data_IF_761404268665
#
_entry.id   IF_761404268665
#
_cell.length_a   1.000
_cell.length_b   1.000
_cell.length_c   1.000
_cell.angle_alpha   90.00
_cell.angle_beta   90.00
_cell.angle_gamma   90.00
#
_symmetry.space_group_name_H-M   'P 1'
#
loop_
_entity.id
_entity.type
_entity.pdbx_description
1 polymer ?
#
# COMPACT_ATOMS: atom_id res chain seq x y z
N UNK A 1 0.25 50.43 25.82
CA UNK A 1 -0.69 50.20 25.00
C UNK A 1 -1.60 49.00 24.91
N UNK A 2 -2.64 48.35 26.31
CA UNK A 2 -3.28 47.36 26.24
C UNK A 2 -4.52 47.56 25.43
N UNK A 3 -4.95 46.28 24.65
CA UNK A 3 -6.15 46.05 24.42
C UNK A 3 -6.61 44.67 23.53
N UNK A 4 -6.33 43.49 24.35
CA UNK A 4 -7.82 42.77 24.68
C UNK A 4 -8.53 43.05 23.79
N UNK A 5 -8.77 41.56 22.94
CA UNK A 5 -9.93 40.51 23.57
C UNK A 5 -11.45 40.68 22.46
N UNK A 6 -11.87 39.57 21.94
CA UNK A 6 -13.34 38.86 21.86
C UNK A 6 -13.64 37.83 21.18
N UNK A 7 -13.37 36.70 20.95
CA UNK A 7 -14.33 35.55 21.03
C UNK A 7 -15.66 36.21 20.68
N UNK A 8 -16.41 35.67 19.76
CA UNK A 8 -17.41 35.09 19.49
C UNK A 8 -17.68 33.77 18.88
N UNK A 9 -18.45 33.08 20.35
CA UNK A 9 -19.48 31.76 19.90
C UNK A 9 -21.01 32.29 19.74
N UNK A 10 -21.45 31.16 19.00
CA UNK A 10 -22.46 31.07 18.08
C UNK A 10 -23.09 29.28 18.10
N UNK A 11 -23.61 29.02 18.67
CA UNK A 11 -25.15 28.59 19.33
C UNK A 11 -25.68 27.80 18.61
N UNK A 12 -26.07 26.70 19.42
CA UNK A 12 -26.94 25.87 18.70
C UNK A 12 -28.53 25.87 18.67
N UNK A 13 -29.45 25.97 17.59
CA UNK A 13 -30.75 26.06 18.33
C UNK A 13 -31.44 24.86 17.15
N UNK A 14 -31.93 23.44 17.60
CA UNK A 14 -32.89 23.47 17.36
C UNK A 14 -34.51 23.34 17.14
N UNK A 15 -35.18 23.44 15.79
CA UNK A 15 -36.64 23.26 16.03
C UNK A 15 -37.27 22.29 15.47
N UNK A 16 -38.35 21.40 16.18
CA UNK A 16 -39.29 20.76 15.74
C UNK A 16 -40.52 21.30 15.24
N UNK A 17 -41.09 20.59 14.72
CA UNK A 17 -42.52 20.69 14.53
C UNK A 17 -42.91 19.66 13.37
N UNK A 18 -43.83 18.92 13.84
CA UNK A 18 -44.70 17.94 13.26
C UNK A 18 -45.40 17.53 12.21
N UNK A 19 -46.13 16.75 11.30
CA UNK A 19 -47.19 16.35 10.61
C UNK A 19 -46.98 16.71 9.18
N UNK A 20 -47.25 15.72 8.24
CA UNK A 20 -47.97 14.26 8.66
C UNK A 20 -48.25 13.95 7.63
N UNK A 21 -47.55 12.92 6.09
CA UNK A 21 -48.16 12.31 5.08
C UNK A 21 -47.64 10.91 4.80
N UNK A 22 -48.39 10.19 5.09
CA UNK A 22 -47.74 8.76 4.68
C UNK A 22 -47.90 8.47 3.33
N UNK A 23 -46.63 8.09 2.81
CA UNK A 23 -47.21 7.25 1.10
C UNK A 23 -46.12 6.24 1.53
N UNK A 24 -46.73 5.24 1.36
CA UNK A 24 -46.01 3.98 1.57
C UNK A 24 -44.97 4.10 -0.18
N UNK A 25 -43.75 3.58 -0.28
CA UNK A 25 -43.20 3.01 -2.00
C UNK A 25 -42.34 2.61 -0.63
N UNK A 26 -42.46 1.00 -1.47
CA UNK A 26 -41.48 -0.32 -0.96
C UNK A 26 -40.05 0.23 -1.82
N UNK A 27 -39.16 1.00 -1.46
CA UNK A 27 -37.36 0.65 -2.23
C UNK A 27 -36.56 0.51 -1.57
N UNK A 28 -36.80 -0.77 -2.03
CA UNK A 28 -35.07 -2.19 -1.85
C UNK A 28 -33.85 -1.33 -1.76
N UNK A 29 -33.91 -0.91 -0.55
CA UNK A 29 -32.22 -0.29 -0.48
C UNK A 29 -31.15 -1.37 -0.50
N UNK A 30 -30.88 -1.60 -1.45
CA UNK A 30 -29.59 -2.12 -2.35
C UNK A 30 -28.79 -1.47 -0.68
N UNK A 31 -28.15 -2.47 0.18
CA UNK A 31 -27.19 -1.83 1.05
C UNK A 31 -25.95 -1.86 0.21
N UNK A 32 -25.46 -0.76 -0.51
CA UNK A 32 -23.75 -0.62 -1.02
C UNK A 32 -23.23 -1.04 0.45
N UNK A 33 -22.48 -1.82 0.29
CA UNK A 33 -21.49 -2.09 1.17
C UNK A 33 -20.65 -1.90 0.54
N UNK A 34 -20.05 -0.74 0.40
CA UNK A 34 -19.03 0.29 0.47
C UNK A 34 -18.05 -0.60 1.86
N UNK A 35 -17.56 -1.62 1.59
CA UNK A 35 -16.38 -2.30 2.37
C UNK A 35 -15.61 -0.98 2.88
N UNK A 36 -15.86 -0.04 3.87
CA UNK A 36 -14.89 0.69 4.47
C UNK A 36 -14.07 -0.52 5.60
N UNK A 37 -12.96 -0.58 5.12
CA UNK A 37 -12.43 -1.60 6.01
C UNK A 37 -11.89 -0.72 7.08
N UNK A 38 -12.46 -0.80 8.42
CA UNK A 38 -12.20 -0.24 9.66
C UNK A 38 -10.90 -0.38 9.46
N UNK A 39 -10.50 0.51 9.92
CA UNK A 39 -9.20 0.83 9.99
C UNK A 39 -9.01 -0.22 12.07
N UNK A 40 -7.77 -1.36 11.74
CA UNK A 40 -7.58 -2.09 13.12
C UNK A 40 -6.32 -1.47 13.45
N UNK A 41 -6.33 -1.04 14.90
CA UNK A 41 -4.86 -0.75 15.39
C UNK A 41 -3.90 -1.95 15.56
N UNK A 42 -4.50 -3.32 15.38
CA UNK A 42 -3.36 -3.91 15.16
C UNK A 42 -2.54 -4.73 13.88
N UNK A 43 -3.67 -4.10 12.70
CA UNK A 43 -3.09 -4.63 11.14
C UNK A 43 -3.85 -3.26 10.36
N UNK A 44 -3.63 -3.51 9.05
CA UNK A 44 -3.62 -2.80 7.75
C UNK A 44 -3.65 -3.34 7.02
N UNK A 45 -4.13 -3.27 5.91
CA UNK A 45 -4.27 -3.81 4.24
C UNK A 45 -3.41 -2.81 3.56
N UNK A 46 -3.06 -4.07 2.40
CA UNK A 46 -2.30 -3.27 1.06
C UNK A 46 -2.72 -1.82 0.76
N UNK A 47 -2.91 -1.16 0.18
CA UNK A 47 -2.65 0.42 -0.40
C UNK A 47 -3.29 1.33 0.98
N UNK A 48 -3.23 0.62 2.19
CA UNK A 48 -3.76 1.82 3.40
C UNK A 48 -2.71 2.81 3.16
N UNK A 49 -3.42 4.30 3.22
CA UNK A 49 -2.71 5.44 3.50
C UNK A 49 -2.09 5.79 4.84
N UNK A 50 -1.04 6.22 5.35
CA UNK A 50 -0.38 6.43 6.64
C UNK A 50 0.40 7.33 6.53
N UNK A 51 0.76 8.18 7.82
CA UNK A 51 1.56 9.57 8.09
C UNK A 51 2.88 8.84 8.89
N UNK A 52 4.35 9.49 9.02
CA UNK A 52 4.68 9.46 9.50
C UNK A 52 5.22 10.82 10.41
N UNK A 53 5.40 10.96 11.85
CA UNK A 53 5.14 11.93 12.46
C UNK A 53 6.61 12.00 13.76
N UNK A 54 7.28 13.44 13.83
CA UNK A 54 8.11 13.78 14.66
C UNK A 54 7.57 14.84 15.96
N UNK A 55 8.62 15.12 16.67
CA UNK A 55 8.49 16.29 17.30
C UNK A 55 7.82 17.94 16.70
N UNK A 56 7.95 18.01 15.53
CA UNK A 56 7.51 19.15 14.67
C UNK A 56 5.88 18.97 14.57
N UNK A 57 5.29 18.12 14.05
CA UNK A 57 3.89 17.78 14.18
C UNK A 57 3.20 17.73 15.83
N UNK A 58 1.86 17.88 15.49
CA UNK A 58 0.60 17.58 16.64
C UNK A 58 0.70 16.37 17.38
N UNK A 59 0.76 16.33 18.75
CA UNK A 59 0.37 14.92 19.53
C UNK A 59 -0.46 14.41 19.16
N UNK A 60 -1.75 15.18 18.86
CA UNK A 60 -3.12 15.45 18.06
C UNK A 60 -3.24 14.53 17.30
N UNK A 61 -3.35 13.27 16.60
CA UNK A 61 -3.68 12.97 14.94
C UNK A 61 -4.97 13.06 14.42
N UNK A 62 -6.07 13.03 15.24
CA UNK A 62 -7.18 13.15 14.63
C UNK A 62 -7.64 13.65 13.57
N UNK A 63 -6.67 15.01 13.11
CA UNK A 63 -6.97 15.30 12.04
C UNK A 63 -6.85 14.38 10.81
N UNK A 64 -5.60 13.60 11.18
CA UNK A 64 -5.12 12.67 9.90
C UNK A 64 -5.86 11.66 9.88
N UNK A 65 -6.84 11.18 10.97
CA UNK A 65 -7.37 10.07 11.06
C UNK A 65 -9.03 9.95 10.21
N UNK A 66 -8.97 11.42 10.11
CA UNK A 66 -10.26 12.05 9.62
C UNK A 66 -10.00 12.09 8.07
N UNK A 67 -8.79 12.37 7.58
CA UNK A 67 -8.31 12.68 6.27
C UNK A 67 -7.89 11.24 5.92
N UNK A 68 -7.83 9.99 6.64
CA UNK A 68 -8.07 8.73 5.64
C UNK A 68 -6.72 7.81 6.31
N UNK A 69 -5.92 8.17 7.10
CA UNK A 69 -4.76 7.67 7.74
C UNK A 69 -5.21 6.50 8.66
N UNK A 70 -5.00 5.18 8.10
CA UNK A 70 -4.87 3.87 8.74
C UNK A 70 -3.70 3.55 9.62
N UNK A 71 -2.86 4.24 9.79
CA UNK A 71 -1.81 3.82 10.16
C UNK A 71 -0.55 5.31 10.59
N UNK A 72 0.04 5.20 11.97
CA UNK A 72 1.21 5.86 12.15
C UNK A 72 2.71 5.76 12.22
N UNK A 73 3.75 6.40 11.85
CA UNK A 73 4.77 5.96 12.21
C UNK A 73 5.85 6.88 12.81
N UNK A 74 5.50 6.79 14.02
CA UNK A 74 6.24 7.97 15.13
C UNK A 74 7.48 7.96 15.51
N UNK A 75 8.33 8.73 15.55
CA UNK A 75 9.83 8.84 16.18
C UNK A 75 9.82 8.73 17.21
N UNK A 76 10.43 7.53 17.90
CA UNK A 76 10.47 7.39 19.37
C UNK A 76 12.07 8.16 19.89
N UNK A 77 12.75 7.96 18.83
CA UNK A 77 14.44 8.24 19.76
C UNK A 77 15.13 8.63 18.21
N UNK A 78 16.10 9.42 18.77
CA UNK A 78 17.38 9.53 17.86
C UNK A 78 18.78 9.21 17.97
N UNK A 79 19.11 8.79 17.40
CA UNK A 79 21.02 8.70 18.46
C UNK A 79 20.86 7.50 19.92
N UNK A 80 21.49 8.00 20.66
CA UNK A 80 21.33 7.57 21.89
C UNK A 80 21.28 8.68 22.96
N UNK A 81 20.73 9.53 22.66
CA UNK A 81 20.04 10.80 23.78
C UNK A 81 18.52 11.51 23.93
N UNK A 82 18.70 11.61 22.29
CA UNK A 82 17.30 12.36 21.94
C UNK A 82 15.75 11.56 22.24
N UNK A 83 15.04 11.70 23.28
CA UNK A 83 13.96 10.81 22.92
C UNK A 83 12.41 11.52 22.51
N UNK A 84 11.81 11.71 21.61
CA UNK A 84 10.64 12.51 21.18
C UNK A 84 9.59 12.96 22.21
N UNK A 85 9.90 14.05 22.86
CA UNK A 85 8.58 14.77 23.83
C UNK A 85 6.92 14.08 23.96
N UNK A 86 6.82 14.46 22.20
CA UNK A 86 5.14 13.95 21.82
C UNK A 86 5.30 12.68 21.42
N UNK A 87 6.39 11.56 21.49
CA UNK A 87 5.64 10.27 20.79
C UNK A 87 5.10 9.62 22.02
N UNK A 88 4.64 10.06 23.03
CA UNK A 88 3.95 8.89 24.14
C UNK A 88 2.13 9.74 23.50
N UNK A 89 1.93 10.85 23.42
CA UNK A 89 0.85 10.98 23.13
C UNK A 89 0.53 10.67 21.48
N UNK A 90 1.48 11.14 20.79
CA UNK A 90 1.43 10.61 19.31
C UNK A 90 1.10 9.00 19.31
N UNK A 91 1.24 8.25 20.13
CA UNK A 91 1.21 6.72 19.60
C UNK A 91 -0.57 6.55 20.42
N UNK A 92 -0.28 7.03 21.63
CA UNK A 92 -2.01 7.13 21.98
C UNK A 92 -3.10 7.80 21.29
N UNK A 93 -2.72 8.82 20.36
CA UNK A 93 -3.66 9.19 19.61
C UNK A 93 -4.17 8.54 18.81
N UNK A 94 -2.80 8.09 18.05
CA UNK A 94 -3.17 7.02 17.00
C UNK A 94 -4.12 6.20 17.19
N UNK A 95 -3.70 5.19 18.47
CA UNK A 95 -4.70 3.65 19.24
C UNK A 95 -5.94 4.35 19.28
N UNK A 96 -6.00 5.95 19.46
CA UNK A 96 -7.56 5.99 20.20
C UNK A 96 -8.23 6.51 18.67
N UNK A 97 -7.28 6.87 17.71
CA UNK A 97 -8.76 6.79 16.13
C UNK A 97 -8.02 5.34 15.26
N UNK A 98 -8.13 4.69 15.94
CA UNK A 98 -7.88 3.07 15.49
C UNK A 98 -6.65 2.97 14.35
N UNK A 99 -6.12 3.65 14.37
CA UNK A 99 -4.79 4.04 13.65
C UNK A 99 -3.77 2.86 14.00
N UNK A 100 -3.40 1.95 13.14
CA UNK A 100 -2.11 1.06 13.63
C UNK A 100 -0.91 2.04 13.96
N UNK A 101 -0.44 1.68 15.50
CA UNK A 101 0.83 2.38 15.17
C UNK A 101 1.91 2.02 15.34
N UNK A 102 3.17 2.47 15.16
CA UNK A 102 4.48 2.30 13.87
C UNK A 102 5.32 2.99 14.66
N UNK A 103 6.72 2.83 14.92
CA UNK A 103 7.86 3.55 15.47
C UNK A 103 8.88 3.69 14.56
N UNK A 104 9.97 4.61 14.35
CA UNK A 104 11.07 4.80 14.15
C UNK A 104 12.25 5.52 14.83
N UNK A 105 13.36 4.92 14.54
CA UNK A 105 14.42 5.62 15.05
C UNK A 105 15.95 6.27 14.01
N UNK A 106 15.90 7.71 14.08
CA UNK A 106 16.66 7.92 13.50
C UNK A 106 18.27 7.74 13.70
N UNK A 107 18.78 7.42 12.78
CA UNK A 107 19.94 6.76 12.82
C UNK A 107 21.09 7.68 12.67
N UNK A 108 22.55 7.53 13.67
CA UNK A 108 23.70 8.49 13.74
C UNK A 108 25.05 7.33 13.58
N UNK A 109 24.93 6.22 13.51
CA UNK A 109 25.70 5.03 13.47
C UNK A 109 26.55 5.33 12.30
N UNK A 110 26.30 5.67 11.40
CA UNK A 110 26.96 5.79 9.94
C UNK A 110 27.01 3.99 9.47
N UNK A 111 28.15 3.77 9.14
CA UNK A 111 28.57 2.19 8.74
C UNK A 111 29.25 1.72 10.07
N UNK A 112 28.98 1.95 11.44
CA UNK A 112 29.57 0.99 12.84
C UNK A 112 28.59 0.34 13.44
N UNK A 113 28.81 -1.00 13.16
CA UNK A 113 27.39 -1.74 13.78
C UNK A 113 27.52 -1.80 15.09
N UNK A 114 28.83 -1.70 16.18
CA UNK A 114 28.51 -1.26 17.58
C UNK A 114 27.80 -0.38 18.20
N UNK A 115 27.93 0.70 17.15
CA UNK A 115 27.11 2.10 17.73
C UNK A 115 25.55 1.76 17.16
N UNK A 116 25.45 0.83 15.82
CA UNK A 116 24.06 0.69 15.92
C UNK A 116 23.23 -0.18 16.22
N UNK A 117 24.34 -1.23 17.40
CA UNK A 117 23.44 -1.74 18.39
C UNK A 117 22.97 -0.99 19.76
N UNK A 118 23.88 -0.01 19.81
CA UNK A 118 23.47 0.90 21.17
C UNK A 118 22.24 1.84 20.39
N UNK A 119 22.35 2.35 19.44
CA UNK A 119 21.15 2.94 18.91
C UNK A 119 19.45 2.19 18.81
N UNK A 120 19.86 0.43 18.38
CA UNK A 120 18.75 -0.17 18.65
C UNK A 120 18.28 -0.47 20.02
N UNK A 121 19.27 -0.50 20.84
CA UNK A 121 18.66 -0.86 22.40
C UNK A 121 18.20 0.79 23.23
N UNK A 122 18.75 1.78 22.55
CA UNK A 122 18.19 3.06 23.04
C UNK A 122 16.53 3.38 22.21
N UNK A 123 16.55 2.71 21.04
CA UNK A 123 15.09 2.46 20.01
C UNK A 123 14.02 1.57 20.87
N UNK A 124 14.51 0.56 21.11
CA UNK A 124 13.52 -0.46 21.91
C UNK A 124 13.44 0.09 23.35
N UNK A 125 14.15 0.91 24.20
CA UNK A 125 14.03 1.09 25.60
C UNK A 125 13.03 2.68 25.36
N UNK A 126 13.24 3.34 24.56
CA UNK A 126 12.17 4.71 24.22
C UNK A 126 10.58 3.79 23.53
N UNK A 127 11.14 2.76 22.79
CA UNK A 127 10.07 2.36 22.03
C UNK A 127 8.60 1.88 23.32
N UNK A 128 9.26 1.30 23.87
CA UNK A 128 8.95 0.58 25.42
C UNK A 128 8.46 1.36 26.28
N UNK A 129 9.22 2.76 27.10
CA UNK A 129 8.49 3.67 27.77
C UNK A 129 7.85 4.98 26.88
N UNK A 130 7.56 4.51 25.74
CA UNK A 130 6.40 5.68 24.91
C UNK A 130 5.12 4.90 24.69
N UNK A 131 5.31 3.58 25.34
CA UNK A 131 4.22 2.88 24.85
C UNK A 131 3.64 2.51 23.92
N UNK A 132 4.90 1.89 22.66
CA UNK A 132 4.39 1.16 21.33
C UNK A 132 3.86 -0.18 21.54
N UNK A 133 2.89 -0.48 21.04
CA UNK A 133 2.67 -1.60 21.28
C UNK A 133 3.46 -2.84 20.89
N UNK A 134 3.39 -4.05 21.99
CA UNK A 134 4.68 -5.19 21.13
C UNK A 134 4.18 -5.79 20.21
N UNK A 135 5.31 -6.34 19.13
CA UNK A 135 4.96 -6.54 18.11
C UNK A 135 4.81 -5.76 16.99
N UNK A 136 4.86 -4.14 17.41
CA UNK A 136 4.68 -3.12 16.50
C UNK A 136 6.17 -3.00 15.38
N UNK A 137 6.17 -2.00 14.45
CA UNK A 137 7.29 -2.55 13.89
C UNK A 137 7.87 -1.14 14.17
N UNK A 138 9.12 -1.27 14.18
CA UNK A 138 10.11 -0.25 14.92
C UNK A 138 11.28 -0.25 13.54
N UNK A 139 11.22 1.23 12.64
CA UNK A 139 12.03 1.64 12.09
C UNK A 139 13.59 1.71 12.35
N UNK A 140 14.61 0.96 11.68
CA UNK A 140 15.63 2.46 11.55
C UNK A 140 15.66 3.30 10.60
N UNK A 141 15.74 4.27 11.00
CA UNK A 141 15.66 5.19 9.64
C UNK A 141 17.08 5.86 9.34
N UNK A 142 17.45 5.33 8.08
CA UNK A 142 18.87 5.47 7.56
C UNK A 142 19.22 7.01 6.47
N UNK A 143 19.25 7.32 6.67
CA UNK A 143 19.58 9.21 5.97
C UNK A 143 20.93 10.46 6.21
N UNK A 144 21.21 10.63 5.66
CA UNK A 144 22.17 12.04 5.31
C UNK A 144 21.64 12.78 6.90
N UNK A 145 22.55 13.60 7.53
CA UNK A 145 21.97 14.32 8.58
C UNK A 145 22.77 13.69 10.24
N UNK A 146 22.60 14.63 11.13
CA UNK A 146 22.80 15.15 12.44
C UNK A 146 24.52 13.65 12.85
N UNK A 147 25.70 14.14 11.95
CA UNK A 147 26.69 13.37 11.84
C UNK A 147 26.90 11.92 11.15
N UNK A 148 25.57 11.21 10.58
CA UNK A 148 25.31 10.25 9.85
C UNK A 148 25.90 10.17 8.37
N UNK A 149 26.91 9.25 8.44
CA UNK A 149 27.69 9.44 6.73
C UNK A 149 27.37 7.88 6.06
N UNK A 150 26.79 8.50 4.72
CA UNK A 150 26.04 7.37 4.59
C UNK A 150 26.78 6.84 3.28
N UNK A 151 28.39 7.10 2.94
CA UNK A 151 29.21 7.24 1.81
C UNK A 151 30.20 6.16 2.40
N UNK A 152 30.00 5.67 3.30
CA UNK A 152 31.63 4.63 3.75
C UNK A 152 31.19 2.89 3.36
N UNK A 153 30.79 2.98 2.16
CA UNK A 153 30.39 1.57 1.26
C UNK A 153 29.37 0.94 1.72
N UNK A 154 28.37 0.65 0.25
CA UNK A 154 27.47 -0.34 0.60
C UNK A 154 27.61 -1.64 1.70
N UNK A 155 28.72 -2.25 1.81
CA UNK A 155 28.23 -3.53 2.83
C UNK A 155 28.52 -3.47 3.86
N UNK A 156 29.59 -2.34 4.45
CA UNK A 156 29.79 -2.15 5.77
C UNK A 156 28.34 -1.36 6.32
N UNK A 157 27.67 -0.36 5.33
CA UNK A 157 26.38 0.48 5.68
C UNK A 157 25.07 -0.71 5.92
N UNK A 158 25.19 -1.65 4.88
CA UNK A 158 24.22 -3.16 5.14
C UNK A 158 24.66 -3.91 6.62
N UNK A 159 25.95 -4.25 6.89
CA UNK A 159 26.05 -4.79 8.28
C UNK A 159 25.98 -3.84 9.50
N UNK A 160 26.31 -2.91 9.39
CA UNK A 160 25.53 -1.90 10.98
C UNK A 160 23.91 -1.99 10.89
N UNK A 161 23.43 -2.15 9.74
CA UNK A 161 21.90 -1.61 9.54
C UNK A 161 21.28 -3.04 9.74
N UNK A 162 21.80 -4.23 9.59
CA UNK A 162 21.48 -5.61 9.92
C UNK A 162 21.36 -5.85 11.66
N UNK A 163 22.75 -4.84 11.91
CA UNK A 163 23.13 -5.36 13.43
C UNK A 163 21.71 -4.50 14.39
N UNK A 164 21.84 -3.43 13.81
CA UNK A 164 20.06 -2.33 14.09
C UNK A 164 19.21 -3.63 14.11
N UNK A 165 18.77 -4.12 12.92
CA UNK A 165 17.62 -4.68 12.92
C UNK A 165 17.42 -5.79 13.65
N UNK A 166 18.53 -7.13 13.75
CA UNK A 166 18.66 -8.01 14.77
C UNK A 166 18.32 -7.43 16.40
N UNK A 167 18.87 -6.57 16.78
CA UNK A 167 18.60 -5.93 18.22
C UNK A 167 16.68 -6.03 18.23
N UNK A 168 15.93 -4.89 17.01
CA UNK A 168 14.79 -4.90 17.11
C UNK A 168 14.02 -6.03 17.24
N UNK A 169 14.58 -7.37 16.16
CA UNK A 169 14.29 -8.44 16.44
C UNK A 169 13.96 -9.38 17.30
N UNK A 170 15.29 -9.09 18.18
CA UNK A 170 15.18 -9.71 19.18
C UNK A 170 14.20 -9.15 20.59
N UNK A 171 14.21 -8.20 19.93
CA UNK A 171 12.86 -7.57 21.20
C UNK A 171 11.77 -7.50 20.85
N UNK A 172 11.34 -8.41 20.14
CA UNK A 172 9.96 -8.61 19.84
C UNK A 172 9.20 -7.92 19.19
N UNK A 173 9.82 -6.85 18.50
CA UNK A 173 9.48 -5.62 17.52
C UNK A 173 9.80 -6.92 16.07
N UNK A 174 8.87 -5.54 14.80
CA UNK A 174 9.26 -6.06 13.61
C UNK A 174 10.06 -5.07 12.83
N UNK A 175 11.62 -5.36 12.31
CA UNK A 175 12.26 -4.11 11.84
C UNK A 175 11.64 -3.70 10.81
N UNK A 176 12.06 -2.45 10.50
CA UNK A 176 12.03 -1.93 8.74
C UNK A 176 12.72 -0.87 8.86
N UNK A 177 13.59 -0.83 7.46
CA UNK A 177 14.71 0.25 7.20
C UNK A 177 14.08 1.33 6.48
N UNK A 178 13.88 2.25 6.60
CA UNK A 178 13.49 3.46 5.99
C UNK A 178 14.96 4.13 5.30
N UNK A 179 14.70 4.39 3.94
CA UNK A 179 16.16 5.45 3.56
C UNK A 179 15.15 6.24 1.80
N UNK A 180 15.46 6.93 1.67
CA UNK A 180 15.51 7.26 0.42
C UNK A 180 15.85 6.37 -0.80
N UNK A 181 15.13 6.14 -1.82
CA UNK A 181 15.49 5.23 -2.98
C UNK A 181 16.76 5.63 -3.27
N UNK A 182 17.35 6.34 -3.43
CA UNK A 182 18.32 7.06 -4.15
C UNK A 182 19.14 5.86 -3.53
N UNK A 183 19.64 6.28 -1.93
CA UNK A 183 20.37 5.89 -0.63
C UNK A 183 20.08 4.34 -0.43
N UNK A 184 19.29 3.30 -1.13
CA UNK A 184 18.69 2.31 -0.90
C UNK A 184 19.34 1.75 -1.77
N UNK A 185 19.49 1.94 -3.48
CA UNK A 185 20.19 1.54 -4.42
C UNK A 185 21.60 1.84 -4.26
N UNK A 186 22.17 3.11 -3.77
CA UNK A 186 23.70 3.80 -4.68
C UNK A 186 24.27 3.41 -2.98
N UNK A 187 23.74 3.09 -1.92
CA UNK A 187 24.70 3.68 -0.82
C UNK A 187 24.74 2.38 0.35
N UNK A 188 23.51 1.75 0.08
CA UNK A 188 23.21 0.47 0.93
C UNK A 188 23.30 -1.02 -0.02
N UNK A 189 24.02 -1.99 0.19
CA UNK A 189 23.52 -3.35 -0.19
C UNK A 189 22.02 -4.09 0.37
N UNK A 190 21.57 -2.94 -0.21
CA UNK A 190 19.86 -3.69 0.35
C UNK A 190 19.53 -4.80 -0.14
N UNK A 191 20.13 -5.57 -1.21
CA UNK A 191 19.75 -7.24 -1.22
C UNK A 191 19.71 -7.82 -0.32
N UNK A 192 21.33 -7.89 0.47
CA UNK A 192 21.38 -8.32 1.32
C UNK A 192 20.54 -7.93 2.80
N UNK A 193 19.90 -6.95 2.57
CA UNK A 193 19.41 -6.96 3.68
C UNK A 193 17.80 -7.52 3.72
N UNK A 194 17.49 -7.44 2.47
CA UNK A 194 15.81 -7.36 2.15
C UNK A 194 15.92 -9.47 2.29
N UNK A 195 17.18 -9.98 1.88
CA UNK A 195 17.40 -11.38 2.07
C UNK A 195 17.42 -11.78 3.63
N UNK A 196 17.91 -11.02 4.30
CA UNK A 196 17.35 -11.14 5.83
C UNK A 196 16.57 -11.15 6.48
N UNK A 197 15.57 -10.17 6.39
CA UNK A 197 14.35 -9.45 6.54
C UNK A 197 13.74 -9.28 5.36
N UNK A 198 13.07 -10.10 4.53
CA UNK A 198 12.06 -10.18 3.25
C UNK A 198 10.76 -8.86 3.87
N UNK A 199 10.38 -7.76 2.60
CA UNK A 199 9.34 -7.28 3.53
C UNK A 199 9.47 -5.63 4.30
N UNK A 200 11.01 -5.68 4.40
CA UNK A 200 11.12 -4.74 5.78
C UNK A 200 11.39 -3.49 5.38
N UNK A 201 11.46 -2.80 4.21
CA UNK A 201 11.63 -1.55 3.56
C UNK A 201 10.54 -0.49 3.41
N UNK A 202 10.76 0.33 4.12
CA UNK A 202 9.85 1.82 3.66
C UNK A 202 11.00 2.88 2.61
N UNK A 203 10.25 3.06 1.62
CA UNK A 203 11.27 3.47 0.74
C UNK A 203 10.43 4.95 0.74
N UNK A 204 11.39 6.00 0.66
CA UNK A 204 11.15 7.32 0.07
C UNK A 204 11.61 7.57 -1.52
N UNK A 205 10.60 8.08 -2.12
CA UNK A 205 10.26 8.38 -3.37
C UNK A 205 9.37 8.87 -3.81
N UNK A 206 9.59 11.01 -4.22
CA UNK A 206 8.34 11.07 -4.53
C UNK A 206 8.56 12.09 -5.91
N UNK A 207 6.95 11.67 -6.61
CA UNK A 207 7.30 12.21 -7.93
C UNK A 207 7.61 13.92 -8.12
N UNK A 208 7.17 14.56 -6.86
CA UNK A 208 7.55 16.17 -6.84
C UNK A 208 7.32 16.53 -5.26
N UNK A 209 7.90 17.85 -4.81
CA UNK A 209 7.59 18.05 -3.65
C UNK A 209 6.92 19.06 -3.11
N UNK A 210 5.92 19.10 -2.53
CA UNK A 210 4.99 19.71 -1.78
C UNK A 210 3.73 18.87 -1.62
N UNK A 211 2.94 19.50 -1.83
CA UNK A 211 1.17 18.43 -1.58
C UNK A 211 0.81 17.86 -2.45
N UNK A 212 0.83 16.79 -1.92
CA UNK A 212 0.40 15.42 -2.81
C UNK A 212 -0.94 14.45 -1.99
N UNK A 213 -1.85 14.28 -2.56
CA UNK A 213 -3.02 14.07 -2.07
C UNK A 213 -3.42 12.62 -2.31
N UNK A 214 -2.91 11.99 -3.01
CA UNK A 214 -2.62 10.84 -3.63
C UNK A 214 -1.21 10.16 -4.39
N UNK A 215 -1.07 8.70 -4.29
CA UNK A 215 0.19 8.38 -4.51
C UNK A 215 0.37 7.90 -6.08
N UNK A 216 1.16 7.96 -6.79
CA UNK A 216 1.13 8.01 -8.28
C UNK A 216 2.17 7.27 -8.86
N UNK A 217 1.32 5.74 -8.37
CA UNK A 217 1.91 4.42 -9.11
C UNK A 217 2.71 4.53 -9.99
N UNK A 218 2.71 5.67 -10.89
CA UNK A 218 3.74 5.19 -11.86
C UNK A 218 5.42 5.83 -11.72
N UNK A 219 5.24 6.54 -10.28
CA UNK A 219 6.61 6.72 -9.61
C UNK A 219 7.09 5.43 -8.47
N UNK A 220 6.30 4.65 -8.59
CA UNK A 220 6.27 3.62 -7.13
C UNK A 220 8.08 3.26 -7.89
N UNK A 221 8.95 3.59 -6.65
CA UNK A 221 10.10 3.17 -6.55
C UNK A 221 9.79 1.59 -6.79
N UNK A 222 10.12 0.91 -7.73
CA UNK A 222 9.82 -0.73 -8.23
C UNK A 222 11.71 -1.57 -7.27
N UNK A 223 11.36 -1.73 -5.91
CA UNK A 223 12.37 -2.64 -5.79
C UNK A 223 11.81 -3.75 -4.47
N UNK A 224 12.87 -4.99 -4.77
CA UNK A 224 12.26 -5.91 -4.25
C UNK A 224 12.01 -5.46 -2.56
N UNK A 225 11.36 -5.99 -1.55
CA UNK A 225 11.31 -5.73 -0.20
C UNK A 225 10.16 -4.78 0.31
N UNK A 226 10.25 -3.66 -0.61
CA UNK A 226 9.20 -2.27 -0.40
C UNK A 226 7.64 -2.65 0.21
N UNK A 227 7.65 -2.98 1.66
CA UNK A 227 6.62 -3.04 2.67
C UNK A 227 5.42 -1.46 2.60
N UNK A 228 6.52 -0.27 2.64
CA UNK A 228 5.68 1.11 2.90
C UNK A 228 6.54 1.98 1.51
N UNK A 229 6.26 2.36 0.84
CA UNK A 229 6.50 3.77 0.45
C UNK A 229 6.17 5.17 0.84
N UNK A 230 6.70 5.66 0.97
CA UNK A 230 6.31 7.35 1.49
C UNK A 230 6.65 7.95 -0.18
N UNK A 231 5.37 8.86 -0.24
CA UNK A 231 5.27 8.81 -1.45
C UNK A 231 5.44 10.70 -1.79
N UNK A 232 5.03 11.46 -0.51
CA UNK A 232 5.29 12.99 -0.69
C UNK A 232 5.37 13.53 0.67
N UNK A 233 6.24 14.74 0.89
CA UNK A 233 7.07 15.37 2.03
C UNK A 233 5.78 16.27 2.75
N UNK A 234 4.58 16.05 1.88
CA UNK A 234 3.16 16.59 2.24
C UNK A 234 2.08 16.21 2.18
N UNK A 235 1.85 15.32 2.98
CA UNK A 235 0.34 15.09 2.13
C UNK A 235 -0.89 16.06 2.54
N UNK A 236 -1.98 15.81 1.49
CA UNK A 236 -2.95 17.01 1.30
C UNK A 236 -2.72 18.29 2.39
N UNK A 237 -1.33 18.42 1.88
CA UNK A 237 -1.43 20.10 2.85
C UNK A 237 -1.21 20.25 4.27
N UNK A 238 -1.29 18.98 4.84
CA UNK A 238 -1.36 18.87 6.21
C UNK A 238 0.16 18.88 6.94
N UNK A 239 1.15 19.86 5.85
CA UNK A 239 2.75 19.68 6.54
C UNK A 239 3.38 18.11 7.15
N UNK A 240 2.63 17.20 6.93
CA UNK A 240 3.46 15.70 6.98
C UNK A 240 3.51 14.86 6.09
N UNK A 241 4.12 13.73 6.46
CA UNK A 241 4.71 13.16 5.07
C UNK A 241 3.54 11.72 4.66
N UNK A 242 3.91 11.46 3.62
CA UNK A 242 2.26 10.80 3.33
C UNK A 242 2.44 8.98 3.09
N UNK A 243 2.35 8.15 3.26
CA UNK A 243 3.08 7.09 3.26
C UNK A 243 1.57 6.08 2.80
N UNK A 244 1.90 5.20 2.29
CA UNK A 244 1.34 3.95 1.48
C UNK A 244 1.60 2.79 1.71
N UNK A 245 1.11 1.28 2.33
CA UNK A 245 1.26 0.48 2.18
C UNK A 245 1.58 -0.18 1.05
N UNK A 246 2.09 -1.23 0.81
CA UNK A 246 2.52 -2.36 -0.62
C UNK A 246 1.92 -3.87 -0.44
N UNK A 247 1.93 -4.03 0.91
CA UNK A 247 1.38 -5.55 2.00
C UNK A 247 0.64 -4.92 2.53
N UNK A 248 -0.20 -5.90 3.39
CA UNK A 248 -0.81 -6.15 4.59
C UNK A 248 0.18 -5.91 5.35
N UNK A 249 0.03 -5.26 6.63
CA UNK A 249 0.98 -5.32 8.23
C UNK A 249 -0.13 -5.75 8.78
N UNK A 250 0.83 -6.34 9.60
CA UNK A 250 0.25 -6.73 11.05
C UNK A 250 1.33 -6.27 12.40
N UNK A 251 0.69 -6.13 13.76
CA UNK A 251 0.99 -5.95 14.96
C UNK A 251 0.89 -7.10 15.84
N UNK A 252 -0.17 -8.29 15.17
CA UNK A 252 -0.47 -9.25 15.84
C UNK A 252 0.27 -10.39 15.99
N UNK A 253 1.10 -10.52 17.01
CA UNK A 253 1.91 -11.79 17.75
C UNK A 253 2.45 -13.19 16.48
N UNK A 254 3.71 -12.72 15.95
CA UNK A 254 5.03 -13.52 15.80
C UNK A 254 4.79 -13.55 13.90
N UNK A 255 3.55 -13.49 13.14
CA UNK A 255 3.56 -13.33 11.98
C UNK A 255 4.76 -12.43 11.12
N UNK A 256 5.93 -12.42 11.28
CA UNK A 256 5.90 -11.87 10.09
C UNK A 256 5.48 -12.27 8.54
N UNK A 257 5.17 -11.23 8.35
CA UNK A 257 4.61 -11.27 6.68
C UNK A 257 5.82 -11.39 5.60
N UNK A 258 6.51 -12.67 6.27
CA UNK A 258 7.31 -13.85 5.40
C UNK A 258 5.78 -14.69 4.86
N UNK A 259 6.05 -13.92 3.84
CA UNK A 259 5.93 -14.10 2.40
C UNK A 259 4.41 -13.04 1.92
N UNK A 260 4.45 -13.46 0.54
CA UNK A 260 3.50 -12.61 -0.75
C UNK A 260 2.32 -13.94 -0.31
N UNK A 261 0.93 -13.18 -0.29
CA UNK A 261 -0.23 -13.83 0.85
C UNK A 261 -0.07 -15.23 0.42
N UNK A 262 0.05 -16.29 0.98
CA UNK A 262 -0.13 -17.81 1.17
C UNK A 262 -1.55 -17.85 0.20
N UNK A 263 -1.65 -18.50 -0.92
CA UNK A 263 -2.93 -18.59 -1.78
C UNK A 263 -4.04 -18.61 -0.81
N UNK A 264 -4.83 -17.75 -0.95
CA UNK A 264 -6.03 -17.46 -0.09
C UNK A 264 -6.99 -18.18 -0.56
N UNK A 265 -7.22 -19.23 0.48
CA UNK A 265 -8.37 -20.71 0.34
C UNK A 265 -9.92 -20.21 -0.26
N UNK A 266 -9.75 -18.26 0.33
CA UNK A 266 -11.04 -18.18 -0.20
C UNK A 266 -11.77 -18.29 -1.56
N UNK A 267 -12.71 -18.64 -1.76
CA UNK A 267 -12.91 -19.13 -3.14
C UNK A 267 -13.83 -17.88 -3.86
N UNK A 268 -13.55 -17.32 -5.01
CA UNK A 268 -14.57 -16.26 -5.88
C UNK A 268 -15.29 -16.85 -6.98
N UNK A 269 -15.88 -15.97 -7.43
CA UNK A 269 -16.40 -16.15 -8.94
C UNK A 269 -16.31 -14.99 -9.94
N UNK A 270 -16.01 -15.58 -10.98
CA UNK A 270 -15.50 -14.85 -12.29
C UNK A 270 -16.01 -15.44 -13.61
N UNK A 271 -16.24 -14.25 -14.15
CA UNK A 271 -16.14 -14.60 -16.23
C UNK A 271 -15.10 -14.74 -16.55
N UNK A 272 -15.06 -15.38 -17.25
CA UNK A 272 -13.79 -16.21 -18.37
C UNK A 272 -13.83 -15.04 -19.29
N UNK A 273 -13.03 -13.81 -19.69
CA UNK A 273 -13.31 -13.25 -20.78
C UNK A 273 -12.74 -13.53 -21.97
N UNK A 274 -11.58 -14.38 -22.06
CA UNK A 274 -11.27 -15.20 -23.55
C UNK A 274 -11.36 -16.43 -23.09
N UNK A 275 -11.08 -17.70 -24.00
CA UNK A 275 -10.27 -19.14 -23.69
C UNK A 275 -9.38 -19.04 -23.16
N UNK A 276 -9.70 -19.71 -22.21
CA UNK A 276 -8.62 -20.30 -20.67
C UNK A 276 -8.23 -21.38 -21.22
N UNK A 277 -7.10 -21.78 -21.16
CA UNK A 277 -6.16 -23.51 -20.76
C UNK A 277 -6.32 -23.22 -19.54
N UNK A 278 -6.28 -24.40 -18.58
CA UNK A 278 -5.90 -24.77 -17.87
C UNK A 278 -4.17 -25.18 -17.91
N UNK A 279 -3.22 -24.96 -16.67
CA UNK A 279 -1.86 -25.32 -16.37
C UNK A 279 -1.61 -26.16 -15.32
N UNK A 280 -1.17 -26.86 -15.29
CA UNK A 280 -0.37 -27.49 -14.08
C UNK A 280 0.36 -26.72 -12.88
N UNK A 281 1.06 -26.99 -11.49
CA UNK A 281 1.75 -26.22 -11.21
C UNK A 281 3.22 -25.87 -11.57
N UNK A 282 3.59 -26.52 -12.74
CA UNK A 282 4.70 -26.59 -13.55
C UNK A 282 4.76 -25.56 -14.33
N UNK A 283 3.63 -24.61 -15.03
CA UNK A 283 2.67 -23.99 -15.79
C UNK A 283 2.89 -25.00 -17.14
N UNK A 284 2.58 -26.52 -17.30
CA UNK A 284 2.04 -27.45 -18.33
C UNK A 284 1.28 -26.69 -18.99
N UNK A 285 0.71 -26.56 -20.17
CA UNK A 285 -0.48 -26.66 -20.85
C UNK A 285 -0.93 -27.92 -20.57
N UNK A 286 -2.28 -28.48 -19.84
CA UNK A 286 -3.26 -29.57 -19.79
C UNK A 286 -4.30 -29.46 -21.10
N UNK A 287 -5.01 -29.68 -20.93
CA UNK A 287 -6.30 -30.52 -22.23
C UNK A 287 -7.46 -30.06 -21.65
N UNK A 288 -7.30 -29.74 -20.60
CA UNK A 288 -8.62 -28.63 -19.92
C UNK A 288 -8.43 -27.05 -20.13
N UNK A 289 -9.67 -26.48 -20.35
CA UNK A 289 -10.01 -24.75 -20.56
C UNK A 289 -11.49 -24.86 -20.39
N UNK A 290 -11.50 -23.74 -20.18
CA UNK A 290 -12.74 -22.97 -20.06
C UNK A 290 -13.32 -21.91 -21.10
N UNK A 291 -14.36 -21.88 -21.62
CA UNK A 291 -14.62 -21.18 -22.62
C UNK A 291 -14.93 -19.90 -22.13
N UNK A 292 -14.95 -18.71 -23.42
CA UNK A 292 -15.30 -17.80 -23.20
C UNK A 292 -16.53 -16.89 -22.84
N UNK A 293 -16.60 -16.36 -21.58
CA UNK A 293 -17.93 -15.97 -21.27
C UNK A 293 -18.79 -16.75 -20.41
N UNK A 294 -17.84 -18.63 -20.17
CA UNK A 294 -17.95 -19.24 -18.83
C UNK A 294 -18.28 -18.43 -17.42
N UNK A 295 -19.04 -18.75 -16.25
CA UNK A 295 -18.53 -18.57 -14.92
C UNK A 295 -17.46 -19.52 -14.53
N UNK A 296 -16.52 -18.92 -13.55
CA UNK A 296 -15.76 -19.92 -12.82
C UNK A 296 -15.58 -19.95 -11.81
N UNK A 297 -15.00 -21.39 -11.09
CA UNK A 297 -14.71 -20.51 -9.50
C UNK A 297 -13.67 -20.35 -9.22
N UNK A 298 -12.55 -19.45 -8.95
CA UNK A 298 -11.07 -19.23 -8.69
C UNK A 298 -10.51 -19.33 -6.92
N UNK A 299 -9.98 -19.18 -6.46
CA UNK A 299 -8.97 -18.98 -5.50
C UNK A 299 -8.79 -17.73 -5.13
N UNK A 300 -9.01 -17.01 -4.27
CA UNK A 300 -8.60 -15.19 -4.23
C UNK A 300 -7.06 -15.44 -4.59
N UNK A 301 -6.56 -14.25 -5.02
CA UNK A 301 -5.13 -13.64 -5.37
C UNK A 301 -4.78 -14.56 -6.98
N UNK A 302 -3.60 -13.83 -7.44
CA UNK A 302 -3.31 -14.12 -8.50
C UNK A 302 -1.77 -14.42 -7.85
N UNK A 303 -0.89 -15.52 -8.92
CA UNK A 303 0.63 -16.46 -8.61
C UNK A 303 1.18 -16.27 -9.83
N UNK A 304 2.08 -16.12 -9.73
CA UNK A 304 3.51 -15.96 -10.99
C UNK A 304 4.03 -17.32 -10.61
N UNK A 305 3.79 -17.98 -11.99
CA UNK A 305 4.51 -19.46 -12.04
C UNK A 305 4.98 -19.36 -13.10
N UNK A 306 6.90 -19.38 -13.19
CA UNK A 306 7.48 -19.45 -14.66
C UNK A 306 7.21 -18.12 -15.11
N UNK A 307 7.27 -17.05 -14.48
CA UNK A 307 6.91 -15.71 -15.05
C UNK A 307 5.66 -15.38 -15.41
N UNK A 308 4.70 -16.11 -15.57
CA UNK A 308 3.27 -16.18 -15.74
C UNK A 308 2.20 -15.53 -14.87
N UNK A 309 1.48 -14.38 -15.03
CA UNK A 309 1.02 -14.26 -14.11
C UNK A 309 -1.22 -15.50 -13.89
N UNK A 310 -1.27 -15.97 -12.61
CA UNK A 310 -1.97 -17.07 -12.70
C UNK A 310 -2.77 -17.01 -11.80
N UNK A 311 -4.20 -17.37 -11.93
CA UNK A 311 -5.57 -17.65 -10.71
C UNK A 311 -5.50 -19.30 -10.46
N UNK A 312 -5.57 -19.92 -9.09
CA UNK A 312 -5.89 -21.08 -9.10
C UNK A 312 -7.13 -21.46 -9.31
N UNK A 313 -7.41 -22.21 -9.96
CA UNK A 313 -9.23 -23.08 -9.96
C UNK A 313 -9.37 -24.17 -9.40
N UNK A 314 -8.51 -24.96 -9.31
CA UNK A 314 -8.62 -26.21 -8.53
C UNK A 314 -7.12 -26.77 -7.20
N UNK A 315 -7.24 -27.73 -7.60
CA UNK A 315 -5.89 -28.06 -6.98
C UNK A 315 -4.34 -28.48 -8.25
N UNK A 316 -3.63 -28.03 -7.66
CA UNK A 316 -2.53 -28.01 -9.32
C UNK A 316 -3.26 -27.42 -10.73
N UNK A 317 -4.13 -26.98 -10.35
CA UNK A 317 -5.04 -26.60 -11.47
C UNK A 317 -5.23 -24.52 -11.32
N UNK A 318 -4.54 -24.09 -12.71
CA UNK A 318 -4.40 -23.03 -12.87
C UNK A 318 -5.14 -22.20 -14.55
N UNK A 319 -5.11 -20.73 -14.57
CA UNK A 319 -5.39 -20.31 -15.40
C UNK A 319 -5.15 -18.95 -15.78
N UNK A 320 -4.76 -18.37 -17.15
CA UNK A 320 -4.47 -17.13 -17.12
C UNK A 320 -4.55 -16.17 -16.06
N UNK A 321 -4.51 -14.93 -15.53
CA UNK A 321 -4.93 -14.25 -14.82
C UNK A 321 -5.66 -13.26 -15.62
N UNK A 322 -4.88 -12.95 -16.93
CA UNK A 322 -5.18 -11.80 -17.93
C UNK A 322 -6.58 -12.52 -18.48
N UNK A 323 -7.50 -13.66 -19.13
CA UNK A 323 -8.26 -14.27 -19.48
C UNK A 323 -9.52 -14.00 -18.56
N UNK A 324 -9.45 -13.75 -17.04
CA UNK A 324 -10.78 -14.07 -16.36
C UNK A 324 -10.84 -12.57 -15.50
N UNK A 325 -9.35 -11.85 -14.87
CA UNK A 325 -9.12 -10.62 -14.55
C UNK A 325 -8.63 -9.41 -14.67
N UNK A 326 -8.30 -9.70 -16.02
CA UNK A 326 -7.75 -9.05 -17.12
C UNK A 326 -6.80 -8.12 -16.53
N UNK A 327 -6.30 -7.38 -17.36
CA UNK A 327 -5.03 -6.64 -17.34
C UNK A 327 -5.47 -5.05 -17.47
N UNK A 328 -4.76 -3.95 -16.23
CA UNK A 328 -4.97 -2.41 -16.89
C UNK A 328 -4.55 -2.42 -18.09
N UNK A 329 -5.03 -1.22 -18.24
CA UNK A 329 -4.64 -0.29 -19.35
C UNK A 329 -5.10 0.83 -19.28
N UNK A 330 -4.41 2.10 -20.45
CA UNK A 330 -5.02 3.60 -19.72
C UNK A 330 -4.96 4.05 -21.33
N UNK A 331 -5.67 4.53 -22.09
CA UNK A 331 -6.06 4.80 -23.24
C UNK A 331 -5.22 6.40 -23.31
N UNK A 332 -4.40 5.92 -24.68
CA UNK A 332 -3.86 7.09 -24.93
C UNK A 332 -4.21 7.95 -25.70
N UNK A 333 -5.15 7.86 -26.26
CA UNK A 333 -6.04 8.58 -27.27
C UNK A 333 -7.53 7.66 -26.95
N UNK A 334 -8.72 9.22 -27.40
CA UNK A 334 -10.41 8.70 -27.48
C UNK A 334 -10.27 7.36 -28.23
N UNK A 335 -11.34 6.78 -27.92
CA UNK A 335 -11.11 5.41 -28.86
C UNK A 335 -12.56 4.84 -28.81
N UNK A 336 -13.48 4.44 -29.56
CA UNK A 336 -14.27 4.01 -30.20
C UNK A 336 -14.51 2.02 -29.65
N UNK A 337 -15.72 1.59 -29.76
CA UNK A 337 -15.73 0.32 -28.53
C UNK A 337 -16.20 -0.70 -30.63
N UNK A 338 -15.48 -1.86 -30.37
CA UNK A 338 -16.07 -2.42 -31.59
C UNK A 338 -16.46 -3.65 -31.41
N UNK A 339 -17.65 -4.48 -32.27
CA UNK A 339 -17.43 -6.05 -32.13
C UNK A 339 -16.85 -6.89 -32.54
N UNK A 340 -17.24 -8.01 -32.77
CA UNK A 340 -15.94 -8.94 -33.31
C UNK A 340 -16.17 -8.98 -34.62
N UNK A 341 -17.24 -8.52 -35.36
CA UNK A 341 -17.94 -7.94 -36.52
C UNK A 341 -16.90 -7.40 -37.14
N UNK A 342 -16.21 -6.39 -36.24
CA UNK A 342 -15.31 -4.63 -36.80
C UNK A 342 -16.42 -4.01 -37.17
N UNK A 343 -18.13 -4.22 -36.41
CA UNK A 343 -18.52 -3.00 -36.47
C UNK A 343 -18.72 -2.36 -35.24
N UNK A 344 -19.07 -0.59 -35.04
CA UNK A 344 -18.98 -0.13 -33.77
C UNK A 344 -20.33 -0.74 -32.90
N UNK A 345 -19.99 -0.90 -31.34
CA UNK A 345 -20.84 -0.99 -30.73
C UNK A 345 -21.17 -0.09 -30.22
N UNK A 346 -22.45 0.34 -30.24
CA UNK A 346 -23.13 1.40 -29.68
C UNK A 346 -23.74 1.30 -28.29
N UNK A 347 -23.60 -0.31 -27.94
CA UNK A 347 -24.01 0.25 -26.08
C UNK A 347 -22.63 0.43 -25.52
N UNK A 348 -21.61 0.84 -26.00
CA UNK A 348 -20.43 0.94 -25.42
C UNK A 348 -20.21 2.70 -25.42
N UNK A 349 -20.49 3.53 -24.66
CA UNK A 349 -19.51 4.57 -24.62
C UNK A 349 -18.45 4.68 -25.24
N UNK A 350 -18.08 5.91 -26.26
CA UNK A 350 -16.64 6.17 -26.41
C UNK A 350 -15.81 6.18 -25.15
N UNK A 351 -14.44 5.61 -25.50
CA UNK A 351 -13.18 5.75 -24.10
C UNK A 351 -12.66 6.80 -24.03
N UNK A 352 -12.32 7.93 -22.98
CA UNK A 352 -11.82 8.67 -23.35
C UNK A 352 -10.20 8.54 -23.00
N UNK A 353 -9.47 9.71 -23.51
CA UNK A 353 -7.97 9.47 -23.38
C UNK A 353 -7.79 9.08 -21.50
N UNK A 354 -6.34 9.34 -20.80
CA UNK A 354 -6.06 8.84 -19.83
C UNK A 354 -7.03 8.18 -18.76
N UNK A 355 -8.06 7.29 -19.41
CA UNK A 355 -9.54 6.48 -18.49
C UNK A 355 -8.39 5.17 -18.48
N UNK A 356 -8.53 4.50 -17.28
CA UNK A 356 -8.31 3.19 -17.17
C UNK A 356 -9.23 1.84 -17.62
N UNK A 357 -8.94 1.08 -18.51
CA UNK A 357 -9.84 -0.27 -19.01
C UNK A 357 -9.04 -1.73 -18.44
N UNK A 358 -10.20 -2.38 -18.34
CA UNK A 358 -9.68 -4.06 -18.43
C UNK A 358 -9.18 -4.19 -19.69
N UNK A 359 -8.50 -4.99 -20.03
CA UNK A 359 -8.08 -5.93 -21.55
C UNK A 359 -8.06 -7.39 -21.13
N UNK A 360 -8.71 -8.27 -21.78
CA UNK A 360 -8.76 -9.48 -21.74
C UNK A 360 -7.59 -10.08 -22.80
N UNK A 361 -7.00 -11.32 -22.39
CA UNK A 361 -6.39 -11.80 -23.29
C UNK A 361 -5.21 -11.91 -23.94
N UNK A 362 -4.94 -12.07 -25.20
CA UNK A 362 -4.04 -11.64 -25.75
C UNK A 362 -4.67 -11.05 -26.96
N UNK A 363 -3.54 -9.92 -27.74
CA UNK A 363 -4.46 -9.37 -29.05
C UNK A 363 -5.33 -10.22 -29.91
N UNK A 364 -6.71 -10.02 -30.07
CA UNK A 364 -7.34 -10.35 -31.11
C UNK A 364 -7.48 -9.76 -32.47
N UNK A 365 -7.76 -10.04 -33.67
CA UNK A 365 -7.31 -9.31 -34.86
C UNK A 365 -8.61 -9.67 -35.39
N UNK A 366 -8.98 -8.08 -35.89
CA UNK A 366 -10.28 -8.30 -36.92
C UNK A 366 -9.96 -7.25 -37.98
N UNK A 367 -10.03 -8.29 -39.16
CA UNK A 367 -9.87 -7.65 -40.33
C UNK A 367 -8.13 -7.02 -40.42
N UNK A 368 -7.47 -8.03 -39.87
CA UNK A 368 -5.90 -7.33 -39.64
C UNK A 368 -5.52 -6.73 -39.25
N UNK A 369 -6.62 -5.91 -38.01
CA UNK A 369 -6.30 -5.56 -37.23
C UNK A 369 -6.31 -5.51 -35.57
N UNK A 370 -4.99 -5.30 -35.21
CA UNK A 370 -4.96 -5.88 -33.31
C UNK A 370 -6.05 -5.19 -32.61
N UNK A 371 -6.53 -6.09 -31.74
CA UNK A 371 -7.77 -5.12 -30.61
C UNK A 371 -7.38 -5.74 -28.89
N UNK A 372 -7.65 -5.19 -28.89
CA UNK A 372 -8.08 -5.75 -27.14
C UNK A 372 -9.82 -6.51 -26.93
N UNK A 373 -9.39 -7.73 -26.25
CA UNK A 373 -11.10 -7.73 -25.77
C UNK A 373 -11.23 -6.83 -24.59
N UNK A 374 -12.52 -6.19 -24.24
CA UNK A 374 -12.94 -5.18 -23.08
C UNK A 374 -14.10 -6.23 -21.95
N UNK A 375 -14.61 -6.45 -23.29
CA UNK A 375 -15.88 -6.75 -22.87
C UNK A 375 -16.66 -7.79 -23.18
N UNK A 376 -18.19 -8.35 -23.28
CA UNK A 376 -18.58 -9.16 -23.82
C UNK A 376 -18.73 -9.05 -25.35
N UNK A 377 -18.10 -9.12 -26.24
CA UNK A 377 -18.52 -8.97 -27.64
C UNK A 377 -18.60 -7.50 -27.99
N UNK A 378 -17.07 -6.79 -27.64
CA UNK A 378 -16.49 -5.21 -27.00
C UNK A 378 -14.54 -5.42 -27.02
N UNK A 379 -14.66 -4.82 -28.07
CA UNK A 379 -12.72 -4.62 -28.56
C UNK A 379 -13.01 -3.34 -28.62
N UNK A 380 -11.53 -3.03 -28.25
CA UNK A 380 -10.50 -1.87 -28.90
C UNK A 380 -9.20 -2.02 -29.64
N UNK A 381 -9.14 -0.98 -31.11
CA UNK A 381 -7.74 -1.36 -31.13
C UNK A 381 -6.63 -0.70 -30.53
N UNK A 382 -5.86 -2.05 -30.75
CA UNK A 382 -4.81 -1.81 -29.74
C UNK A 382 -3.70 -1.25 -29.48
N UNK A 383 -3.79 0.06 -30.92
CA UNK A 383 -3.15 1.31 -30.98
C UNK A 383 -3.33 2.51 -29.77
N UNK A 384 -4.26 2.16 -29.78
CA UNK A 384 -5.52 3.26 -28.81
C UNK A 384 -4.92 3.69 -27.16
N UNK A 385 -3.82 2.28 -26.54
CA UNK A 385 -3.52 1.56 -25.51
C UNK A 385 -1.89 1.76 -25.01
#
# INVERSE_FOLDING_TARGET
MFKRKSIIKLACATMLTNAGVTLLSQMTRFSDSESIVQASSTSVVAKALGIDVASYQSADLTVHAKAGSQFAIVKVSEGTSYRNPKAANQIKSAIANDMMPMAYHFATFSSSSSAAKREAQYAISSAKALGLPAGSYLACDYEIGQGNIITNGKNVTAKAIIAFMDQIKAAGYQPLLYASSSVLQNNINTPSIVNKYPNSLWVAAYAISGRVDQPNFKYFPSMDGVAIWQFTDNWRGMNTDGNITVLPLSIAGNAAVSQAPKASNTKKTATVMYKSYVYDKNSNRTNDFYNAYSSITYYDNKVRIKGKSMIRVGEDKYVMASNVLGNSRVFKADAKVYKNDGTINTKWSTKKSGSPIKTYGPKHYINNEAYYRIGKNAYVKADKF
#
